data_IF_661564715509
#
_entry.id   IF_661564715509
#
_cell.length_a   1.000
_cell.length_b   1.000
_cell.length_c   1.000
_cell.angle_alpha   90.00
_cell.angle_beta   90.00
_cell.angle_gamma   90.00
#
_symmetry.space_group_name_H-M   'P 1'
#
loop_
_entity.id
_entity.type
_entity.pdbx_description
1 polymer ?
#
# COMPACT_ATOMS: atom_id res chain seq x y z
N UNK A 1 4.64 11.45 -0.58
CA UNK A 1 3.31 11.50 -0.75
C UNK A 1 3.19 10.25 -1.21
N UNK A 2 2.25 9.47 -1.00
CA UNK A 2 2.07 7.33 -0.98
C UNK A 2 0.21 7.92 -2.11
N UNK A 3 0.40 7.29 -2.94
CA UNK A 3 -1.12 7.07 -4.06
C UNK A 3 -1.44 5.87 -4.21
N UNK A 4 -2.06 5.36 -3.58
CA UNK A 4 -2.81 4.02 -3.32
C UNK A 4 -3.76 3.98 -4.41
N UNK A 5 -3.54 2.36 -5.68
CA UNK A 5 -4.63 2.77 -7.07
C UNK A 5 -4.51 1.03 -6.38
N UNK A 6 -6.22 0.92 -6.38
CA UNK A 6 -6.95 -0.37 -5.86
C UNK A 6 -7.24 -0.81 -7.12
N UNK A 7 -7.28 -1.94 -8.05
CA UNK A 7 -8.06 -2.43 -9.65
C UNK A 7 -8.47 -3.61 -9.65
N UNK A 8 -9.48 -3.98 -10.04
CA UNK A 8 -10.12 -5.55 -10.21
C UNK A 8 -10.73 -5.78 -8.90
N UNK A 9 -11.23 -4.55 -8.22
CA UNK A 9 -12.44 -5.14 -6.55
C UNK A 9 -13.27 -5.21 -7.59
N UNK A 10 -14.11 -6.08 -6.19
CA UNK A 10 -15.64 -6.65 -6.56
C UNK A 10 -16.79 -5.67 -6.94
N UNK A 11 -16.23 -4.56 -6.01
CA UNK A 11 -17.28 -3.51 -6.31
C UNK A 11 -16.01 -2.15 -5.98
N UNK A 12 -16.94 -0.24 -6.16
CA UNK A 12 -16.70 1.09 -6.17
C UNK A 12 -16.19 0.35 -4.47
N UNK A 13 -17.18 0.28 -3.61
CA UNK A 13 -17.12 0.62 -2.11
C UNK A 13 -15.71 -0.30 -1.59
N UNK A 14 -15.67 -1.60 -2.40
CA UNK A 14 -14.39 -2.66 -1.80
C UNK A 14 -13.42 -1.87 -1.94
N UNK A 15 -13.20 -1.12 -3.09
CA UNK A 15 -12.04 -0.54 -3.84
C UNK A 15 -11.51 0.53 -2.82
N UNK A 16 -12.70 1.56 -2.20
CA UNK A 16 -12.35 2.17 -1.16
C UNK A 16 -12.10 2.14 -0.15
N UNK A 17 -12.68 1.39 0.58
CA UNK A 17 -12.48 0.85 1.46
C UNK A 17 -11.31 0.32 1.78
N UNK A 18 -10.38 -0.79 0.80
CA UNK A 18 -9.42 -1.32 0.75
C UNK A 18 -8.10 0.08 0.70
N UNK A 19 -8.26 1.27 -0.45
CA UNK A 19 -7.67 2.23 -0.78
C UNK A 19 -7.50 3.01 0.74
N UNK A 20 -8.56 3.53 1.39
CA UNK A 20 -8.24 4.24 2.58
C UNK A 20 -7.48 3.49 3.47
N UNK A 21 -7.90 2.26 3.63
CA UNK A 21 -7.01 1.45 4.74
C UNK A 21 -5.81 0.98 4.59
N UNK A 22 -5.14 1.15 3.63
CA UNK A 22 -3.46 1.28 2.79
C UNK A 22 -3.12 2.80 2.99
N UNK A 23 -3.96 3.71 2.65
CA UNK A 23 -3.47 5.67 2.57
C UNK A 23 -3.46 5.85 3.92
N UNK A 24 -3.93 5.36 5.00
CA UNK A 24 -4.02 5.71 6.30
C UNK A 24 -3.27 5.22 7.21
N UNK A 25 -3.24 3.98 6.77
CA UNK A 25 -1.94 2.94 7.63
C UNK A 25 -0.99 3.59 8.41
N UNK A 26 -0.65 3.99 9.40
CA UNK A 26 0.66 4.20 9.96
C UNK A 26 1.42 3.94 9.98
N UNK A 27 1.52 2.14 10.03
CA UNK A 27 2.53 1.11 9.61
C UNK A 27 3.12 1.36 8.29
N UNK A 28 2.00 1.70 7.30
CA UNK A 28 2.24 1.86 5.71
C UNK A 28 2.77 3.03 5.28
N UNK A 29 2.56 4.06 6.26
CA UNK A 29 3.24 5.38 6.18
C UNK A 29 4.77 4.79 6.99
N UNK A 30 5.28 4.73 8.03
CA UNK A 30 6.36 4.53 8.71
C UNK A 30 7.26 3.93 7.58
N UNK A 31 6.79 3.00 6.96
CA UNK A 31 7.84 1.88 5.97
C UNK A 31 8.16 2.76 5.20
N UNK A 32 6.89 3.21 4.19
CA UNK A 32 6.96 4.20 3.11
C UNK A 32 8.53 5.67 3.52
N UNK A 33 7.85 5.94 4.99
CA UNK A 33 9.37 6.99 5.05
C UNK A 33 10.47 6.28 5.28
N UNK A 34 10.97 5.06 5.72
CA UNK A 34 12.06 4.44 6.08
C UNK A 34 12.65 4.10 4.51
N UNK A 35 11.53 4.21 3.44
CA UNK A 35 12.14 3.71 2.19
C UNK A 35 12.04 1.84 2.33
N UNK A 36 11.29 1.36 2.70
CA UNK A 36 10.92 0.23 3.03
C UNK A 36 9.87 -0.39 2.26
N UNK A 37 9.81 -1.02 0.81
CA UNK A 37 8.70 -1.62 0.56
C UNK A 37 7.93 -2.87 0.95
N UNK A 38 7.63 -2.43 2.09
CA UNK A 38 7.09 -3.46 2.87
C UNK A 38 5.30 -3.92 2.59
N UNK A 39 5.59 -4.50 1.42
CA UNK A 39 4.26 -5.24 1.40
C UNK A 39 3.16 -6.11 2.75
N UNK A 40 4.06 -6.75 3.36
CA UNK A 40 3.44 -7.18 4.34
C UNK A 40 2.43 -6.61 5.32
N UNK A 41 3.09 -5.18 5.66
CA UNK A 41 2.35 -4.34 6.12
C UNK A 41 0.95 -3.79 5.15
N UNK A 42 1.60 -3.47 3.67
CA UNK A 42 0.09 -3.73 3.13
C UNK A 42 -0.82 -4.56 3.08
N UNK A 43 -0.88 -6.11 2.98
CA UNK A 43 -1.70 -7.08 3.22
C UNK A 43 -2.49 -6.65 4.46
N UNK A 44 -1.52 -6.35 5.71
CA UNK A 44 -2.05 -6.16 7.22
C UNK A 44 -3.17 -5.22 6.80
N UNK A 45 -2.78 -3.89 6.08
CA UNK A 45 -4.37 -2.89 5.95
C UNK A 45 -5.14 -3.17 5.04
N UNK A 46 -4.81 -4.31 4.20
CA UNK A 46 -6.13 -4.72 3.29
C UNK A 46 -7.27 -5.82 4.59
N UNK A 47 -6.49 -6.76 5.58
CA UNK A 47 -7.03 -7.52 6.08
C UNK A 47 -7.64 -6.49 7.09
N UNK A 48 -7.74 -5.48 7.53
CA UNK A 48 -8.06 -4.79 8.70
C UNK A 48 -9.92 -4.36 7.95
N UNK A 49 -9.69 -4.54 6.54
CA UNK A 49 -11.14 -4.11 6.21
C UNK A 49 -12.00 -5.11 6.39
N UNK A 50 -11.51 -6.24 6.57
CA UNK A 50 -12.60 -7.45 6.51
C UNK A 50 -13.44 -7.82 5.39
N UNK A 51 -12.87 -7.35 4.37
CA UNK A 51 -13.51 -7.18 3.01
C UNK A 51 -13.28 -8.90 2.87
N UNK A 52 -13.76 -9.91 2.07
CA UNK A 52 -13.70 -10.42 1.57
C UNK A 52 -13.19 -10.65 -0.07
N UNK A 53 -11.61 -10.77 0.11
CA UNK A 53 -10.58 -11.04 -0.82
C UNK A 53 -10.11 -12.19 -1.17
N UNK A 54 -9.66 -12.99 -2.46
CA UNK A 54 -9.29 -14.08 -2.38
C UNK A 54 -7.62 -13.82 -2.92
N UNK A 55 -6.86 -13.94 -1.46
CA UNK A 55 -5.92 -13.76 -1.02
C UNK A 55 -4.40 -14.75 -1.53
N UNK A 56 -5.09 -15.13 -2.70
CA UNK A 56 -4.48 -16.57 -3.24
C UNK A 56 -4.20 -15.88 -4.50
N UNK A 57 -4.84 -14.44 -4.99
CA UNK A 57 -4.47 -13.80 -6.00
C UNK A 57 -4.14 -12.51 -6.42
N UNK A 58 -4.10 -12.12 -4.96
CA UNK A 58 -3.48 -10.59 -4.71
C UNK A 58 -2.17 -10.56 -5.21
N UNK A 59 -2.19 -9.05 -5.85
CA UNK A 59 -0.50 -8.74 -6.48
C UNK A 59 -0.77 -7.09 -6.10
N UNK A 60 0.70 -7.21 -5.26
CA UNK A 60 1.41 -6.15 -4.75
C UNK A 60 2.50 -5.23 -5.54
N UNK A 61 2.38 -4.22 -6.12
CA UNK A 61 3.67 -3.28 -6.87
C UNK A 61 3.50 -2.34 -6.25
N UNK A 62 4.73 -1.72 -6.00
CA UNK A 62 5.19 -0.98 -5.51
C UNK A 62 5.86 0.13 -6.91
N UNK A 63 5.07 1.13 -7.80
CA UNK A 63 5.40 1.93 -8.81
C UNK A 63 5.19 0.15 -9.78
N UNK A 64 6.34 0.12 -10.58
CA UNK A 64 5.57 -0.45 -11.50
C UNK A 64 6.64 -2.26 -11.04
N UNK A 65 7.68 -2.28 -9.89
CA UNK A 65 7.88 -3.33 -9.18
C UNK A 65 6.84 -4.27 -8.64
N UNK A 66 6.90 -5.80 -8.85
CA UNK A 66 6.29 -6.73 -8.45
C UNK A 66 6.84 -7.13 -6.92
N UNK A 67 6.20 -7.17 -5.95
CA UNK A 67 6.46 -7.77 -4.57
C UNK A 67 5.59 -8.42 -4.06
N UNK A 68 4.49 -8.69 -4.44
CA UNK A 68 3.60 -9.87 -4.02
C UNK A 68 2.76 -10.30 -5.38
N UNK A 69 2.76 -11.73 -5.18
CA UNK A 69 1.41 -12.29 -6.43
C UNK A 69 1.73 -13.48 -5.65
N UNK A 70 0.29 -13.99 -6.70
CA UNK A 70 -0.44 -15.33 -5.73
C UNK A 70 -0.47 -15.39 -4.44
N UNK A 71 -0.40 -14.22 -3.58
CA UNK A 71 -0.37 -14.08 -2.22
C UNK A 71 0.65 -14.41 -1.37
N UNK A 72 1.97 -14.26 -2.29
CA UNK A 72 3.16 -14.48 -1.30
C UNK A 72 4.62 -13.94 -2.45
N UNK A 73 5.79 -13.49 -1.95
CA UNK A 73 6.32 -13.18 -2.48
C UNK A 73 6.84 -13.07 -3.09
N UNK A 74 7.03 -12.41 -4.41
CA UNK A 74 6.99 -12.66 -5.95
C UNK A 74 8.68 -13.15 -6.24
N UNK A 75 9.25 -13.91 -6.99
CA UNK A 75 10.09 -14.58 -7.60
C UNK A 75 10.60 -13.54 -8.63
N UNK A 76 9.98 -12.40 -8.79
CA UNK A 76 10.67 -11.47 -10.18
C UNK A 76 10.95 -9.91 -9.49
N UNK A 77 11.14 -10.04 -8.04
CA UNK A 77 11.92 -9.20 -6.91
C UNK A 77 13.30 -8.67 -8.02
N UNK A 78 13.38 -7.78 -7.66
CA UNK A 78 14.74 -6.99 -8.17
C UNK A 78 14.63 -6.15 -7.24
N UNK A 79 15.81 -6.67 -6.08
CA UNK A 79 15.98 -5.60 -4.85
C UNK A 79 16.39 -4.04 -5.03
N UNK A 80 17.73 -4.15 -5.90
CA UNK A 80 18.55 -3.07 -6.56
C UNK A 80 17.54 -1.88 -7.26
N UNK A 81 16.25 -2.09 -7.74
CA UNK A 81 15.20 -1.43 -8.49
C UNK A 81 14.62 -1.20 -7.52
N UNK A 82 13.82 -2.27 -6.61
CA UNK A 82 12.68 -1.43 -5.76
C UNK A 82 13.36 -0.68 -4.52
N UNK A 83 14.86 -0.46 -4.53
CA UNK A 83 15.14 -0.12 -3.64
C UNK A 83 15.62 1.37 -3.79
N UNK A 84 15.94 2.00 -5.04
CA UNK A 84 15.91 2.85 -5.75
C UNK A 84 14.38 3.62 -5.99
N UNK A 85 13.73 2.88 -6.38
CA UNK A 85 11.87 3.38 -6.57
C UNK A 85 11.72 3.75 -5.16
N UNK A 86 11.81 3.44 -3.97
CA UNK A 86 11.63 3.92 -2.82
C UNK A 86 12.59 5.00 -2.62
N UNK A 87 13.38 5.49 -3.46
CA UNK A 87 13.82 7.63 -2.66
C UNK A 87 12.81 8.07 -3.57
N UNK A 88 11.80 7.90 -4.27
CA UNK A 88 10.82 8.35 -4.74
C UNK A 88 10.20 9.26 -4.17
N UNK A 89 9.78 10.40 -4.46
CA UNK A 89 9.07 11.41 -3.36
C UNK A 89 7.52 11.04 -3.57
N UNK A 90 7.13 10.57 -4.64
CA UNK A 90 5.54 9.85 -4.47
C UNK A 90 5.69 8.58 -4.64
N UNK A 91 4.77 7.62 -3.91
CA UNK A 91 5.60 5.94 -3.47
C UNK A 91 3.93 6.15 -4.16
N UNK A 92 3.75 4.71 -5.58
CA UNK A 92 2.65 4.41 -5.98
C UNK A 92 2.96 2.63 -5.05
N UNK A 93 1.40 2.36 -4.49
CA UNK A 93 1.17 1.07 -3.71
C UNK A 93 0.01 0.63 -4.81
N UNK A 94 0.27 -0.31 -5.68
CA UNK A 94 -0.87 -0.87 -6.78
C UNK A 94 -1.19 -2.09 -6.03
N UNK A 95 -2.34 -2.43 -6.09
CA UNK A 95 -2.92 -3.83 -5.51
C UNK A 95 -3.92 -4.27 -6.49
N UNK A 96 -3.48 -5.31 -7.18
CA UNK A 96 -4.67 -5.96 -8.02
C UNK A 96 -5.31 -7.44 -7.73
N UNK A 97 -6.42 -7.25 -7.34
CA UNK A 97 -7.39 -7.76 -6.63
C UNK A 97 -8.17 -9.18 -7.24
N UNK A 98 -7.97 -8.81 -8.63
CA UNK A 98 -8.81 -9.81 -9.12
C UNK A 98 -10.11 -10.41 -9.48
N UNK A 99 -11.11 -9.53 -8.39
CA UNK A 99 -12.42 -10.12 -8.29
C UNK A 99 -13.32 -9.49 -9.05
N UNK A 100 -13.03 -8.16 -9.77
CA UNK A 100 -14.01 -7.68 -10.40
C UNK A 100 -12.94 -6.30 -11.83
N UNK A 101 -14.04 -5.79 -12.04
CA UNK A 101 -13.50 -4.33 -12.90
C UNK A 101 -13.39 -2.87 -11.95
N UNK A 102 -13.69 -3.03 -10.47
CA UNK A 102 -14.41 -1.90 -9.97
C UNK A 102 -12.67 -1.38 -9.40
N UNK A 103 -12.36 0.17 -9.50
CA UNK A 103 -10.72 0.51 -8.90
C UNK A 103 -11.25 1.80 -8.39
N UNK A 104 -10.28 2.43 -7.41
CA UNK A 104 -10.06 3.71 -6.68
C UNK A 104 -8.65 4.05 -6.52
N UNK A 105 -8.48 4.86 -6.57
CA UNK A 105 -7.24 6.09 -6.30
C UNK A 105 -7.63 6.77 -4.82
N UNK A 106 -6.77 6.57 -4.07
CA UNK A 106 -6.58 7.18 -2.62
C UNK A 106 -5.28 7.87 -2.93
N UNK A 107 -4.63 8.76 -1.86
CA UNK A 107 -3.77 9.49 -1.81
C UNK A 107 -3.33 9.87 -0.65
N UNK A 108 -2.46 9.18 0.49
CA UNK A 108 -1.87 9.64 1.59
C UNK A 108 -0.77 10.43 1.23
N UNK A 109 -0.35 10.92 3.02
CA UNK A 109 0.41 11.89 3.11
C UNK A 109 1.49 10.94 3.91
N UNK A 110 2.60 11.26 3.41
CA UNK A 110 3.75 10.85 3.95
C UNK A 110 4.17 11.16 5.48
N UNK A 111 4.71 10.63 6.80
CA UNK A 111 4.95 11.13 8.03
C UNK A 111 6.02 11.90 7.97
N UNK A 112 5.35 13.26 7.50
CA UNK A 112 6.52 14.36 7.56
C UNK A 112 7.44 14.36 9.01
N UNK A 113 8.20 15.44 9.24
CA UNK A 113 8.93 15.95 10.61
C UNK A 113 8.01 16.57 11.17
N UNK A 114 7.37 17.73 10.80
CA UNK A 114 5.92 18.06 11.37
C UNK A 114 4.87 17.40 12.07
N UNK A 115 4.57 16.64 10.83
CA UNK A 115 3.80 15.72 11.34
C UNK A 115 3.81 14.88 13.32
N UNK A 116 5.53 13.86 12.43
CA UNK A 116 5.65 13.69 13.88
C UNK A 116 6.08 14.44 15.52
N UNK A 117 6.61 15.32 15.18
CA UNK A 117 6.61 17.01 16.36
C UNK A 117 5.36 16.91 16.85
N UNK A 118 4.17 17.46 15.86
CA UNK A 118 2.53 17.37 16.54
C UNK A 118 2.22 16.08 17.31
N UNK A 119 2.52 15.22 16.87
CA UNK A 119 2.02 13.48 17.88
C UNK A 119 3.08 13.67 19.08
N UNK A 120 4.55 13.83 19.08
CA UNK A 120 5.05 13.90 20.34
C UNK A 120 5.10 15.14 21.07
N UNK A 121 4.47 16.38 20.88
CA UNK A 121 3.56 17.52 21.86
C UNK A 121 2.31 16.33 22.16
N UNK A 122 1.44 16.38 21.40
CA UNK A 122 0.38 15.71 21.78
C UNK A 122 0.33 14.59 23.09
N UNK A 123 1.47 14.06 22.77
CA UNK A 123 1.81 12.51 24.02
C UNK A 123 2.40 13.27 25.19
N UNK A 124 3.14 13.96 25.11
CA UNK A 124 3.51 14.67 26.16
C UNK A 124 2.47 15.95 26.67
#
# INVERSE_FOLDING_TARGET
LIRVNILNARSKNQAKKIAFSIANSPLVKTAVAGEDANWGRVIMAIGKTEENINQNKVKVLFGSNIVCENGSISKKINIEKLNNYMKNKTIEINVKLYMGKFYQTVYGNDLTYEYLKINADYRS
#
